data_IF_904181020500
#
_entry.id   IF_904181020500
#
_cell.length_a   1.000
_cell.length_b   1.000
_cell.length_c   1.000
_cell.angle_alpha   90.00
_cell.angle_beta   90.00
_cell.angle_gamma   90.00
#
_symmetry.space_group_name_H-M   'P 1'
#
loop_
_entity.id
_entity.type
_entity.pdbx_description
1 polymer ?
#
# COMPACT_ATOMS: atom_id res chain seq x y z
N UNK A 1 3.52 14.47 41.31
CA UNK A 1 2.85 15.38 39.82
C UNK A 1 1.58 15.26 39.18
N UNK A 2 1.03 16.03 39.80
CA UNK A 2 -0.40 16.70 39.54
C UNK A 2 -0.78 16.67 37.73
N UNK A 3 -0.79 16.04 36.72
CA UNK A 3 -1.17 16.44 35.55
C UNK A 3 -3.03 15.84 35.41
N UNK A 4 -3.33 16.82 34.90
CA UNK A 4 -4.77 16.65 34.37
C UNK A 4 -5.66 15.72 33.28
N UNK A 5 -4.52 14.49 33.13
CA UNK A 5 -4.86 13.36 32.98
C UNK A 5 -4.82 12.12 33.45
N UNK A 6 -3.94 12.30 34.46
CA UNK A 6 -3.84 11.56 35.64
C UNK A 6 -4.51 11.38 36.75
N UNK A 7 -5.75 10.88 37.24
CA UNK A 7 -7.01 11.18 38.34
C UNK A 7 -6.29 10.47 39.40
N UNK A 8 -5.31 9.98 39.54
CA UNK A 8 -5.12 9.31 41.25
C UNK A 8 -4.27 10.96 41.80
N UNK A 9 -4.70 10.74 42.93
CA UNK A 9 -4.09 11.41 44.02
C UNK A 9 -2.58 10.81 44.75
N UNK A 10 -2.43 11.05 45.49
CA UNK A 10 -1.06 10.95 46.07
C UNK A 10 -1.73 10.33 47.18
N UNK A 11 -2.80 10.45 47.93
CA UNK A 11 -3.22 9.18 48.91
C UNK A 11 -3.78 8.58 48.06
N UNK A 12 -4.12 7.66 47.24
CA UNK A 12 -4.65 6.80 45.95
C UNK A 12 -3.38 6.15 45.69
N UNK A 13 -2.37 6.92 44.73
CA UNK A 13 -1.17 6.39 45.22
C UNK A 13 -0.17 5.16 46.78
N UNK A 14 -0.48 5.92 47.93
CA UNK A 14 0.01 5.25 49.01
C UNK A 14 -1.09 4.08 49.29
N UNK A 15 -2.41 4.28 48.74
CA UNK A 15 -3.63 3.10 49.16
C UNK A 15 -2.86 1.76 48.07
N UNK A 16 -2.84 2.22 46.82
CA UNK A 16 -2.36 1.01 45.68
C UNK A 16 -0.96 0.70 46.53
N UNK A 17 -0.04 1.29 46.70
CA UNK A 17 1.29 0.74 47.21
C UNK A 17 1.29 0.15 48.64
N UNK A 18 0.29 0.25 49.55
CA UNK A 18 0.04 -0.29 50.70
C UNK A 18 -0.11 -2.01 50.12
N UNK A 19 -1.75 -1.73 48.97
CA UNK A 19 -2.00 -2.71 48.97
C UNK A 19 -1.32 -4.13 48.14
N UNK A 20 -0.62 -3.39 47.40
CA UNK A 20 0.56 -4.26 46.74
C UNK A 20 1.91 -4.76 47.36
N UNK A 21 2.11 -4.30 48.94
CA UNK A 21 3.22 -4.13 49.65
C UNK A 21 4.36 -3.70 49.57
N UNK A 22 4.52 -2.64 48.66
CA UNK A 22 5.44 -2.07 47.99
C UNK A 22 5.41 -0.45 49.48
N UNK A 23 7.01 -0.10 49.58
CA UNK A 23 7.00 1.32 50.40
C UNK A 23 7.10 2.53 49.59
N UNK A 24 7.68 2.09 48.17
CA UNK A 24 7.92 3.45 46.98
C UNK A 24 7.32 3.05 45.84
N UNK A 25 6.94 3.90 44.65
CA UNK A 25 7.36 3.34 43.28
C UNK A 25 8.26 2.76 42.78
N UNK A 26 9.22 3.17 43.32
CA UNK A 26 10.51 2.91 43.25
C UNK A 26 11.24 1.33 43.76
N UNK A 27 10.29 0.62 44.56
CA UNK A 27 10.06 -0.62 44.79
C UNK A 27 9.26 -1.41 43.75
N UNK A 28 8.89 -1.20 42.96
CA UNK A 28 7.62 -1.63 41.80
C UNK A 28 8.90 -2.46 40.69
N UNK A 29 10.11 -1.28 41.14
CA UNK A 29 10.68 -1.66 39.92
C UNK A 29 12.52 -2.22 40.46
N UNK A 30 12.58 -3.01 41.47
CA UNK A 30 13.41 -4.03 42.62
C UNK A 30 13.88 -5.27 41.32
N UNK A 31 13.18 -5.72 40.28
CA UNK A 31 13.68 -6.44 39.22
C UNK A 31 14.40 -6.42 38.58
N UNK A 32 14.48 -4.98 37.98
CA UNK A 32 15.86 -4.07 37.10
C UNK A 32 17.06 -4.59 38.16
N UNK A 33 17.96 -4.58 37.52
CA UNK A 33 19.55 -4.65 38.10
C UNK A 33 19.95 -2.88 38.29
N UNK A 34 20.39 -2.74 39.65
CA UNK A 34 20.75 -1.79 39.64
C UNK A 34 21.78 -1.22 38.69
N UNK A 35 22.61 -1.50 38.30
CA UNK A 35 23.45 -1.03 37.26
C UNK A 35 23.17 -0.64 35.85
N UNK A 36 21.89 -1.57 35.51
CA UNK A 36 21.46 -1.11 34.50
C UNK A 36 20.16 0.50 34.75
N UNK A 37 19.99 0.32 35.38
CA UNK A 37 18.75 1.27 35.64
C UNK A 37 19.18 2.55 35.70
N UNK A 38 18.68 3.30 35.03
CA UNK A 38 18.25 4.77 34.78
C UNK A 38 17.70 5.77 36.38
N UNK A 39 18.84 6.15 37.24
CA UNK A 39 18.65 7.36 38.23
C UNK A 39 18.50 8.57 38.05
N UNK A 40 18.70 9.12 36.56
CA UNK A 40 18.74 10.26 36.45
C UNK A 40 17.76 11.00 35.51
N UNK A 41 17.93 12.47 35.47
CA UNK A 41 16.62 13.35 34.85
C UNK A 41 17.07 13.15 33.26
N UNK A 42 15.77 12.87 32.92
CA UNK A 42 15.89 12.72 31.83
C UNK A 42 16.04 14.18 30.92
N UNK A 43 17.01 14.39 30.05
CA UNK A 43 17.50 15.74 29.29
C UNK A 43 15.90 15.97 28.35
N UNK A 44 14.73 16.12 29.14
CA UNK A 44 13.83 16.91 28.09
C UNK A 44 13.61 18.40 28.42
N UNK A 45 12.89 18.79 27.20
CA UNK A 45 12.69 19.84 27.04
C UNK A 45 11.75 20.39 27.64
N UNK A 46 11.92 21.39 28.75
CA UNK A 46 10.31 21.70 29.30
C UNK A 46 8.72 22.07 28.25
N UNK A 47 7.68 22.05 28.67
CA UNK A 47 6.54 21.64 28.07
C UNK A 47 6.17 23.39 27.48
N UNK A 48 6.17 23.37 25.96
CA UNK A 48 5.90 24.39 25.10
C UNK A 48 4.24 25.02 25.77
N UNK A 49 4.10 26.64 25.61
CA UNK A 49 2.28 26.52 25.51
C UNK A 49 2.45 26.50 23.96
N UNK A 50 0.58 26.21 23.53
CA UNK A 50 0.61 26.07 22.42
C UNK A 50 0.79 27.16 21.09
N UNK A 51 1.03 27.78 21.75
CA UNK A 51 1.37 29.18 20.38
C UNK A 51 2.80 28.54 20.13
N UNK A 52 3.66 28.58 21.29
CA UNK A 52 5.06 28.18 21.51
C UNK A 52 5.36 26.85 20.33
N UNK A 53 4.57 25.73 20.63
CA UNK A 53 4.68 24.85 20.20
C UNK A 53 4.23 24.60 18.73
N UNK A 54 3.38 25.33 18.01
CA UNK A 54 2.93 25.37 16.75
C UNK A 54 4.03 26.26 15.79
N UNK A 55 4.43 27.22 16.58
CA UNK A 55 5.93 28.25 16.25
C UNK A 55 6.57 27.02 15.64
N UNK A 56 7.29 26.40 17.00
CA UNK A 56 8.45 25.34 16.81
C UNK A 56 7.66 24.30 15.57
N UNK A 57 7.11 23.69 15.42
CA UNK A 57 6.71 22.95 14.38
C UNK A 57 6.47 23.39 13.19
N UNK A 58 5.38 24.58 13.18
CA UNK A 58 6.27 25.42 11.84
C UNK A 58 7.33 25.47 11.40
N UNK A 59 8.04 26.43 12.01
CA UNK A 59 10.09 26.13 12.04
C UNK A 59 10.76 24.51 11.58
N UNK A 60 10.01 23.38 12.11
CA UNK A 60 10.51 22.17 11.78
C UNK A 60 9.99 22.03 10.24
N UNK A 61 8.57 22.28 9.76
CA UNK A 61 8.16 22.01 8.93
C UNK A 61 8.61 22.48 8.02
N UNK A 62 9.25 24.11 7.59
CA UNK A 62 9.54 25.28 6.60
C UNK A 62 10.83 24.48 6.27
N UNK A 63 11.90 23.41 6.89
CA UNK A 63 12.77 22.64 6.37
C UNK A 63 12.42 21.76 5.70
N UNK A 64 11.56 21.63 5.35
CA UNK A 64 11.15 20.40 4.42
C UNK A 64 10.74 21.07 2.98
N UNK A 65 10.56 20.25 1.80
CA UNK A 65 10.41 20.56 0.71
C UNK A 65 9.09 20.33 0.27
N UNK A 66 8.02 20.87 -0.27
CA UNK A 66 6.72 20.79 -0.50
C UNK A 66 6.62 20.53 -2.04
N UNK A 67 6.07 19.49 -2.65
CA UNK A 67 5.61 18.93 -3.60
C UNK A 67 4.45 20.20 -4.32
N UNK A 68 3.76 20.89 -3.88
CA UNK A 68 2.90 21.76 -4.34
C UNK A 68 3.89 23.19 -4.48
N UNK A 69 5.22 23.32 -4.30
CA UNK A 69 6.22 24.46 -4.70
C UNK A 69 7.04 23.74 -5.72
N UNK A 70 7.26 22.48 -5.41
CA UNK A 70 8.16 21.69 -6.31
C UNK A 70 7.69 20.75 -7.71
N UNK A 71 7.85 20.66 -8.32
CA UNK A 71 7.15 19.71 -8.88
C UNK A 71 7.90 18.23 -8.79
N UNK A 72 7.67 17.15 -8.67
CA UNK A 72 8.30 16.12 -8.48
C UNK A 72 7.65 14.95 -9.53
N UNK A 73 9.20 14.31 -10.61
CA UNK A 73 9.19 13.16 -11.40
C UNK A 73 9.46 11.98 -10.99
N UNK A 74 9.37 11.80 -9.25
CA UNK A 74 9.52 10.64 -8.61
C UNK A 74 8.92 9.62 -9.17
N UNK A 75 7.90 9.56 -8.59
CA UNK A 75 6.78 8.40 -8.88
C UNK A 75 7.18 7.26 -7.91
N UNK A 76 7.55 6.06 -8.66
CA UNK A 76 7.74 4.84 -8.10
C UNK A 76 7.09 4.34 -7.05
N UNK A 77 5.77 4.54 -7.23
CA UNK A 77 4.60 3.52 -6.54
C UNK A 77 4.15 4.65 -5.39
N UNK A 78 4.19 5.91 -5.84
CA UNK A 78 3.62 7.06 -4.92
C UNK A 78 3.47 8.62 -5.84
N UNK A 79 2.04 8.64 -6.33
CA UNK A 79 1.69 9.69 -6.92
C UNK A 79 0.99 10.79 -6.64
N UNK A 80 1.14 12.28 -7.13
CA UNK A 80 0.70 12.89 -6.94
C UNK A 80 -0.82 13.15 -7.92
N UNK A 81 -1.61 13.12 -7.08
CA UNK A 81 -3.22 13.35 -8.22
C UNK A 81 -3.67 14.48 -7.50
N UNK A 82 -4.99 14.98 -8.06
CA UNK A 82 -5.63 15.70 -7.56
C UNK A 82 -6.53 15.09 -6.27
N UNK A 83 -6.94 16.07 -5.09
CA UNK A 83 -7.79 15.32 -3.97
C UNK A 83 -8.72 15.95 -4.14
N UNK A 84 -9.95 15.72 -3.96
CA UNK A 84 -11.13 16.65 -3.74
C UNK A 84 -10.89 17.27 -2.27
N UNK A 85 -11.93 18.43 -2.05
CA UNK A 85 -12.01 19.06 -0.84
C UNK A 85 -12.44 18.26 -0.35
N UNK A 86 -13.57 17.37 -0.58
CA UNK A 86 -14.64 16.80 0.48
C UNK A 86 -14.13 15.60 0.80
N UNK A 87 -12.67 15.31 0.25
CA UNK A 87 -11.80 14.20 1.11
C UNK A 87 -11.89 14.36 2.51
N UNK A 88 -11.17 15.53 2.77
CA UNK A 88 -10.36 16.12 3.80
C UNK A 88 -11.83 16.55 4.82
N UNK A 89 -13.00 16.92 4.21
CA UNK A 89 -14.16 17.18 5.04
C UNK A 89 -14.79 15.83 5.86
N UNK A 90 -15.32 14.79 4.86
CA UNK A 90 -15.56 13.92 5.54
C UNK A 90 -14.48 12.89 6.43
N UNK A 91 -13.28 12.66 5.67
CA UNK A 91 -12.50 12.17 7.25
C UNK A 91 -12.34 12.71 8.54
N UNK A 92 -11.92 14.20 8.66
CA UNK A 92 -12.17 14.87 9.71
C UNK A 92 -13.35 14.81 10.56
N UNK A 93 -14.62 14.30 10.25
CA UNK A 93 -15.48 14.21 10.54
C UNK A 93 -15.53 12.91 12.05
N UNK A 94 -15.83 13.64 13.36
CA UNK A 94 -15.28 12.59 14.25
C UNK A 94 -16.25 11.13 14.92
N UNK A 95 -17.03 11.10 13.85
CA UNK A 95 -17.58 9.83 13.72
C UNK A 95 -16.74 8.59 12.73
N UNK A 96 -15.89 9.09 11.88
CA UNK A 96 -15.05 8.44 11.17
C UNK A 96 -13.59 8.28 11.79
N UNK A 97 -13.47 9.56 12.23
CA UNK A 97 -11.90 10.01 12.33
C UNK A 97 -11.03 9.50 14.26
N UNK A 98 -12.43 9.21 14.85
CA UNK A 98 -12.14 8.53 16.23
C UNK A 98 -12.54 6.73 16.20
N UNK A 99 -13.19 6.60 14.99
CA UNK A 99 -14.07 5.31 14.64
C UNK A 99 -12.60 4.44 14.96
N UNK A 100 -13.09 3.07 15.35
CA UNK A 100 -12.07 1.74 15.43
C UNK A 100 -12.35 0.78 14.80
N UNK A 101 -11.87 -0.54 15.27
CA UNK A 101 -13.25 -1.57 14.57
C UNK A 101 -14.09 -1.90 14.92
N UNK A 102 -15.22 -1.89 13.95
CA UNK A 102 -16.82 -1.83 13.82
C UNK A 102 -17.51 -3.24 14.43
N UNK A 103 -17.01 -3.75 15.25
CA UNK A 103 -17.07 -5.37 16.07
C UNK A 103 -18.74 -5.15 16.29
N UNK A 104 -19.29 -3.86 16.73
CA UNK A 104 -20.56 -3.65 16.89
C UNK A 104 -21.66 -3.07 15.56
N UNK A 105 -21.93 -4.34 14.83
CA UNK A 105 -22.76 -3.40 13.45
C UNK A 105 -24.39 -2.74 14.05
N UNK A 106 -24.71 -2.75 15.47
CA UNK A 106 -26.06 -2.25 15.95
C UNK A 106 -25.58 -0.68 15.86
N UNK A 107 -24.34 -0.48 15.87
CA UNK A 107 -23.75 1.35 16.41
C UNK A 107 -22.75 1.76 15.39
N UNK A 108 -22.38 0.59 14.30
CA UNK A 108 -21.20 0.84 13.33
C UNK A 108 -22.15 1.17 11.92
N UNK A 109 -22.84 1.34 11.70
CA UNK A 109 -23.49 1.00 10.34
C UNK A 109 -22.80 1.69 9.55
N UNK A 110 -22.72 3.14 9.63
CA UNK A 110 -21.93 4.27 8.75
C UNK A 110 -20.73 3.58 8.13
N UNK A 111 -19.69 3.06 9.37
CA UNK A 111 -18.76 3.06 9.21
C UNK A 111 -18.76 1.47 8.21
N UNK A 112 -19.11 0.29 8.51
CA UNK A 112 -19.13 -0.72 8.00
C UNK A 112 -19.90 -0.13 5.98
N UNK A 113 -21.03 0.16 6.31
CA UNK A 113 -21.23 0.61 4.89
C UNK A 113 -19.94 1.82 3.77
N UNK A 114 -19.18 2.23 4.87
CA UNK A 114 -18.45 2.99 3.94
C UNK A 114 -16.55 2.22 3.43
N UNK A 115 -17.01 1.30 4.37
CA UNK A 115 -15.99 -0.41 3.96
C UNK A 115 -16.74 -1.18 2.87
N UNK A 116 -18.10 -1.49 2.86
CA UNK A 116 -18.60 -2.03 1.91
C UNK A 116 -18.15 -1.56 0.52
N UNK A 117 -18.62 -0.23 0.63
CA UNK A 117 -18.24 0.95 -0.55
C UNK A 117 -16.89 0.43 -1.05
N UNK A 118 -16.04 0.85 0.00
CA UNK A 118 -14.59 0.58 -0.54
C UNK A 118 -14.59 -0.69 -1.66
N UNK A 119 -14.88 -1.66 -0.73
CA UNK A 119 -15.21 -2.86 -1.52
C UNK A 119 -15.52 -3.05 -2.58
N UNK A 120 -16.57 -2.56 -3.07
CA UNK A 120 -17.43 -2.62 -4.16
C UNK A 120 -16.57 -1.98 -5.40
N UNK A 121 -15.99 -0.55 -5.00
CA UNK A 121 -15.50 0.20 -5.94
C UNK A 121 -13.87 -0.76 -6.62
N UNK A 122 -13.62 -1.17 -5.43
CA UNK A 122 -12.56 -1.81 -5.87
C UNK A 122 -12.78 -3.11 -6.78
N UNK A 123 -13.30 -3.71 -6.66
CA UNK A 123 -14.35 -5.30 -7.35
C UNK A 123 -14.53 -4.24 -9.01
N UNK A 124 -15.52 -3.72 -8.67
CA UNK A 124 -15.81 -2.38 -10.23
C UNK A 124 -14.50 -2.60 -11.03
N UNK A 125 -13.38 -1.69 -10.17
CA UNK A 125 -12.30 -1.50 -11.08
C UNK A 125 -11.05 -2.49 -11.50
N UNK A 126 -11.32 -3.78 -10.82
CA UNK A 126 -10.26 -4.65 -10.58
C UNK A 126 -11.18 -5.75 -11.67
N UNK A 127 -12.35 -5.80 -11.49
CA UNK A 127 -12.95 -6.83 -12.83
C UNK A 127 -13.32 -8.03 -11.71
N UNK A 128 -13.11 -7.94 -10.52
CA UNK A 128 -13.09 -9.11 -9.54
C UNK A 128 -14.33 -9.23 -8.71
N UNK A 129 -14.15 -10.39 -7.96
CA UNK A 129 -15.89 -11.05 -7.36
C UNK A 129 -16.09 -10.36 -6.09
N UNK A 130 -14.73 -9.59 -5.34
CA UNK A 130 -15.05 -9.66 -3.82
C UNK A 130 -13.89 -8.98 -3.74
N UNK A 131 -13.55 -7.88 -2.77
CA UNK A 131 -12.34 -7.28 -2.09
C UNK A 131 -12.59 -6.93 -0.80
N UNK A 132 -11.36 -7.18 0.05
CA UNK A 132 -11.31 -6.81 1.51
C UNK A 132 -12.04 -5.19 1.80
N UNK A 133 -12.05 -5.24 2.90
CA UNK A 133 -11.50 -3.70 3.49
C UNK A 133 -10.62 -2.95 3.65
N UNK A 134 -9.42 -3.55 3.70
CA UNK A 134 -8.40 -2.69 3.05
C UNK A 134 -6.68 -3.43 3.62
N UNK A 135 -6.15 -3.62 2.74
CA UNK A 135 -4.66 -3.76 3.52
C UNK A 135 -3.60 -2.43 3.84
N UNK A 136 -2.29 -2.95 4.41
CA UNK A 136 -1.24 -1.47 5.12
C UNK A 136 -0.94 -0.91 3.98
N UNK A 137 -0.04 -1.55 2.63
CA UNK A 137 -0.31 -1.15 1.62
C UNK A 137 0.20 -2.37 0.79
N UNK A 138 0.32 -1.80 -1.09
CA UNK A 138 0.33 -2.76 -1.85
C UNK A 138 1.43 -3.59 -1.47
N UNK A 139 2.83 -3.40 -1.26
CA UNK A 139 3.27 -4.80 -1.14
C UNK A 139 3.25 -6.23 -0.23
N UNK A 140 2.58 -5.21 1.12
CA UNK A 140 1.81 -6.59 1.99
C UNK A 140 0.87 -7.31 1.44
N UNK A 141 -0.02 -5.94 0.65
CA UNK A 141 -1.09 -6.95 -0.22
C UNK A 141 -0.67 -7.98 -1.36
N UNK A 142 0.33 -7.70 -2.11
CA UNK A 142 1.02 -8.77 -2.81
C UNK A 142 1.72 -10.05 -2.27
N UNK A 143 2.74 -9.22 -1.10
CA UNK A 143 3.40 -11.23 -0.16
C UNK A 143 1.88 -11.53 -0.02
N UNK A 144 0.99 -11.06 0.91
CA UNK A 144 -0.03 -11.74 1.47
C UNK A 144 -1.58 -13.12 -0.08
N UNK A 145 -1.15 -12.57 -1.01
CA UNK A 145 -1.40 -13.24 -2.02
C UNK A 145 -0.29 -13.91 -2.82
N UNK A 146 0.40 -13.84 -2.53
CA UNK A 146 1.28 -14.87 -2.67
C UNK A 146 1.34 -15.91 -1.80
N UNK A 147 1.48 -15.38 -0.68
CA UNK A 147 1.30 -16.80 0.95
C UNK A 147 0.18 -17.25 0.61
N UNK A 148 -1.71 -16.79 0.10
CA UNK A 148 -2.37 -17.71 0.03
C UNK A 148 -2.70 -17.92 -1.26
N UNK A 149 -1.62 -18.07 -2.23
CA UNK A 149 -1.48 -18.75 -3.62
C UNK A 149 -1.06 -19.75 -2.87
N UNK A 150 0.38 -19.80 -2.08
CA UNK A 150 0.98 -21.24 -1.61
C UNK A 150 0.46 -22.57 -0.99
N UNK A 151 -0.35 -21.28 0.16
CA UNK A 151 -1.57 -22.19 1.10
C UNK A 151 -2.76 -23.18 0.25
N UNK A 152 -2.82 -22.47 -1.11
CA UNK A 152 -4.39 -22.73 -1.33
C UNK A 152 -3.75 -23.86 -2.68
N UNK A 153 -2.41 -23.94 -3.31
CA UNK A 153 -2.33 -24.58 -3.75
C UNK A 153 -1.33 -25.80 -3.56
N UNK A 154 -1.09 -25.78 -2.09
CA UNK A 154 0.04 -26.51 -1.79
C UNK A 154 1.50 -26.90 -2.14
N UNK A 155 1.70 -25.70 -2.82
CA UNK A 155 3.10 -25.65 -3.52
C UNK A 155 4.16 -24.43 -2.54
N UNK A 156 5.24 -24.71 -3.30
CA UNK A 156 5.95 -23.99 -1.99
C UNK A 156 6.84 -22.36 -2.90
N UNK A 157 7.15 -22.59 -4.20
CA UNK A 157 7.62 -22.10 -5.28
C UNK A 157 6.89 -20.70 -5.66
N UNK A 158 7.26 -19.20 -5.39
CA UNK A 158 6.47 -17.99 -5.93
C UNK A 158 7.37 -17.86 -6.76
N UNK A 159 7.48 -17.25 -8.45
CA UNK A 159 8.04 -16.90 -9.75
C UNK A 159 7.42 -15.37 -9.63
N UNK A 160 8.12 -14.25 -9.27
CA UNK A 160 8.15 -12.53 -9.28
C UNK A 160 9.04 -12.29 -10.72
N UNK A 161 7.60 -11.24 -11.03
CA UNK A 161 8.65 -10.82 -12.31
C UNK A 161 9.56 -9.75 -11.73
N UNK A 162 10.68 -9.68 -11.97
CA UNK A 162 11.79 -8.34 -11.28
C UNK A 162 11.21 -6.98 -12.26
N UNK A 163 10.02 -6.86 -12.79
CA UNK A 163 9.19 -5.72 -13.28
C UNK A 163 8.52 -5.23 -12.03
N UNK A 164 8.03 -6.01 -11.05
CA UNK A 164 7.57 -5.78 -9.98
C UNK A 164 8.35 -5.03 -8.80
N UNK A 165 7.90 -3.85 -8.53
CA UNK A 165 8.49 -3.11 -7.92
C UNK A 165 9.26 -3.66 -6.74
N UNK A 166 10.92 -2.87 -6.86
CA UNK A 166 11.87 -3.43 -5.39
C UNK A 166 11.70 -3.73 -4.27
N UNK A 167 10.69 -2.72 -3.51
CA UNK A 167 10.47 -2.96 -2.24
C UNK A 167 9.19 -4.25 -1.74
N UNK A 168 8.49 -4.05 -2.94
CA UNK A 168 7.46 -4.99 -2.85
C UNK A 168 8.17 -6.44 -2.60
N UNK A 169 8.83 -6.90 -3.58
CA UNK A 169 9.93 -8.10 -3.81
C UNK A 169 10.60 -8.16 -2.72
N UNK A 170 10.92 -7.71 -1.80
CA UNK A 170 12.11 -7.53 -0.43
C UNK A 170 10.83 -7.64 0.61
N UNK A 171 9.59 -7.50 0.36
CA UNK A 171 8.41 -7.54 1.70
C UNK A 171 8.07 -9.34 0.95
N UNK A 172 8.00 -9.38 -0.07
CA UNK A 172 7.07 -10.59 -0.63
C UNK A 172 8.86 -11.55 0.17
N UNK A 173 9.86 -11.52 -0.47
CA UNK A 173 10.63 -12.05 0.17
C UNK A 173 11.28 -12.53 1.77
N UNK A 174 10.88 -11.31 2.38
CA UNK A 174 10.88 -11.74 4.24
C UNK A 174 9.53 -12.86 4.41
N UNK A 175 8.14 -12.15 4.10
CA UNK A 175 7.47 -13.46 4.46
C UNK A 175 7.63 -14.89 3.85
N UNK A 176 7.98 -14.78 2.96
CA UNK A 176 8.31 -16.07 2.50
C UNK A 176 9.38 -16.83 3.14
N UNK A 177 10.30 -16.11 3.43
CA UNK A 177 11.20 -16.71 4.34
C UNK A 177 10.73 -17.16 5.87
N UNK A 178 10.28 -16.53 6.24
CA UNK A 178 9.08 -17.01 7.62
C UNK A 178 8.22 -18.19 7.04
N UNK A 179 7.65 -17.96 5.94
CA UNK A 179 6.84 -19.46 5.86
C UNK A 179 7.57 -20.59 5.18
N UNK A 180 8.76 -20.73 4.95
CA UNK A 180 9.91 -21.53 4.14
C UNK A 180 9.57 -21.47 2.84
N UNK A 181 9.08 -20.79 2.15
CA UNK A 181 8.65 -20.92 0.76
C UNK A 181 9.52 -20.00 -0.07
N UNK A 182 10.00 -20.92 -1.47
CA UNK A 182 10.82 -20.24 -2.03
C UNK A 182 10.90 -19.57 -2.95
N UNK A 183 11.15 -18.31 -3.46
CA UNK A 183 11.24 -16.82 -4.40
C UNK A 183 12.07 -17.14 -5.74
N UNK A 184 11.70 -17.20 -6.54
CA UNK A 184 12.56 -17.17 -7.80
C UNK A 184 12.25 -15.80 -8.77
N UNK A 185 12.89 -14.88 -8.87
CA UNK A 185 13.02 -14.38 -9.40
C UNK A 185 12.80 -14.30 -10.78
N UNK A 186 11.84 -13.73 -11.74
CA UNK A 186 12.00 -13.78 -13.18
C UNK A 186 12.16 -12.46 -14.06
N UNK A 187 13.50 -12.79 -14.71
CA UNK A 187 14.01 -11.43 -15.25
C UNK A 187 12.95 -10.60 -16.65
N UNK A 188 13.67 -9.22 -17.23
CA UNK A 188 12.34 -8.98 -18.04
C UNK A 188 13.03 -8.89 -19.42
N UNK A 189 12.51 -9.08 -20.42
CA UNK A 189 13.07 -8.61 -21.70
C UNK A 189 12.37 -7.47 -22.16
N UNK A 190 12.96 -6.29 -22.72
CA UNK A 190 12.62 -5.28 -23.16
C UNK A 190 11.60 -4.08 -22.10
N UNK A 191 11.67 -4.44 -20.92
CA UNK A 191 11.17 -3.86 -20.00
C UNK A 191 9.86 -4.79 -19.21
N UNK A 192 9.31 -5.87 -20.02
CA UNK A 192 8.20 -6.29 -19.45
C UNK A 192 8.91 -8.38 -19.12
N UNK A 193 8.07 -8.41 -18.55
CA UNK A 193 8.73 -10.11 -17.91
C UNK A 193 8.92 -10.91 -19.25
N UNK A 194 9.98 -11.75 -18.87
CA UNK A 194 10.91 -12.63 -20.08
C UNK A 194 10.06 -13.52 -19.91
N UNK A 195 8.77 -13.57 -20.90
CA UNK A 195 8.24 -15.14 -20.61
C UNK A 195 9.49 -16.46 -21.51
N UNK A 196 10.41 -16.44 -21.95
CA UNK A 196 11.26 -17.75 -21.86
C UNK A 196 11.50 -17.88 -20.72
N UNK A 197 12.35 -16.74 -20.32
CA UNK A 197 12.96 -17.33 -18.48
C UNK A 197 11.83 -17.91 -17.48
N UNK A 198 10.60 -17.49 -17.86
CA UNK A 198 9.33 -17.92 -16.70
C UNK A 198 9.13 -19.10 -17.32
N UNK A 199 9.09 -19.49 -18.71
CA UNK A 199 9.04 -21.15 -18.99
C UNK A 199 10.00 -22.01 -18.35
N UNK A 200 11.56 -21.43 -18.60
CA UNK A 200 12.84 -21.80 -17.77
C UNK A 200 12.47 -22.74 -16.66
N UNK A 201 11.88 -21.67 -15.76
CA UNK A 201 12.24 -21.92 -14.20
C UNK A 201 10.74 -22.34 -13.36
N UNK A 202 9.78 -22.45 -14.88
CA UNK A 202 7.95 -23.31 -13.65
C UNK A 202 8.51 -24.70 -13.94
N UNK A 203 7.95 -24.96 -12.43
CA UNK A 203 8.21 -26.43 -12.40
C UNK A 203 6.79 -26.76 -11.69
N UNK A 204 6.82 -28.05 -11.58
CA UNK A 204 5.72 -28.34 -10.51
C UNK A 204 5.34 -28.05 -9.20
N UNK A 205 5.89 -27.17 -8.79
CA UNK A 205 6.12 -26.84 -7.41
C UNK A 205 5.72 -25.44 -7.39
N UNK A 206 5.50 -24.74 -8.69
CA UNK A 206 4.98 -23.44 -8.80
C UNK A 206 3.59 -23.27 -8.29
N UNK A 207 3.50 -22.37 -7.29
CA UNK A 207 1.99 -21.90 -6.61
C UNK A 207 1.71 -20.97 -6.87
N UNK A 208 2.33 -19.81 -7.52
CA UNK A 208 1.76 -18.84 -8.63
C UNK A 208 3.27 -18.07 -9.45
N UNK A 209 2.21 -17.35 -10.10
CA UNK A 209 2.77 -16.16 -10.74
C UNK A 209 2.70 -14.86 -10.78
N UNK A 210 3.45 -13.80 -9.89
CA UNK A 210 3.63 -12.36 -9.95
C UNK A 210 4.31 -11.36 -10.98
N UNK A 211 3.45 -10.53 -10.90
CA UNK A 211 3.47 -9.45 -12.28
C UNK A 211 2.79 -7.95 -11.43
N UNK A 212 3.13 -7.23 -12.46
CA UNK A 212 2.58 -6.08 -11.91
C UNK A 212 2.42 -5.17 -13.12
N UNK A 213 0.94 -4.81 -13.36
CA UNK A 213 0.56 -3.93 -14.66
C UNK A 213 0.10 -2.77 -14.28
N UNK A 214 0.25 -1.53 -14.51
CA UNK A 214 2.00 -1.35 -15.13
C UNK A 214 2.70 -1.44 -14.45
N UNK A 215 4.09 -2.57 -15.13
CA UNK A 215 5.00 -2.54 -14.28
C UNK A 215 5.93 -1.95 -13.59
N UNK A 216 6.96 -1.77 -12.77
CA UNK A 216 7.68 -0.93 -12.27
C UNK A 216 8.54 0.02 -13.11
N UNK A 217 8.67 -0.60 -14.30
CA UNK A 217 9.36 0.62 -15.70
C UNK A 217 8.26 1.54 -16.60
N UNK A 218 6.99 1.30 -15.94
CA UNK A 218 6.08 2.07 -16.36
C UNK A 218 5.21 1.52 -17.82
N UNK A 219 6.10 0.06 -17.69
CA UNK A 219 5.50 -0.55 -19.30
C UNK A 219 4.00 -1.29 -19.11
N UNK A 220 3.61 -1.72 -19.56
CA UNK A 220 2.37 -2.73 -19.67
C UNK A 220 2.62 -4.41 -20.07
N UNK A 221 2.31 -5.08 -19.21
CA UNK A 221 2.32 -6.38 -19.33
C UNK A 221 2.07 -7.65 -20.74
N UNK A 222 2.66 -8.16 -21.11
CA UNK A 222 1.51 -9.39 -21.82
C UNK A 222 0.70 -9.96 -20.90
N UNK A 223 -0.30 -9.41 -20.08
CA UNK A 223 -1.36 -10.28 -19.59
C UNK A 223 -1.70 -11.78 -20.53
N UNK A 224 -2.24 -11.13 -21.42
CA UNK A 224 -2.83 -12.64 -21.85
C UNK A 224 -1.71 -13.65 -21.90
N UNK A 225 -0.61 -13.41 -22.13
CA UNK A 225 -0.12 -14.48 -22.91
C UNK A 225 0.61 -15.27 -21.13
N UNK A 226 0.52 -14.14 -20.52
CA UNK A 226 1.09 -14.82 -19.07
C UNK A 226 0.02 -15.15 -18.51
N UNK A 227 -1.10 -15.00 -18.51
CA UNK A 227 -2.08 -15.94 -17.76
C UNK A 227 -1.99 -17.34 -18.48
N UNK A 228 -2.43 -17.09 -19.93
CA UNK A 228 -2.69 -18.32 -20.43
C UNK A 228 -1.66 -19.02 -20.09
N UNK A 229 -0.05 -19.04 -20.07
CA UNK A 229 0.72 -19.74 -19.47
C UNK A 229 0.77 -20.31 -18.03
N UNK A 230 0.22 -19.77 -17.38
CA UNK A 230 0.44 -19.47 -15.62
C UNK A 230 -1.03 -20.37 -15.28
N UNK A 231 -2.00 -20.62 -15.91
CA UNK A 231 -2.92 -21.29 -16.12
C UNK A 231 -2.91 -22.35 -16.86
N UNK A 232 -1.83 -23.17 -18.01
CA UNK A 232 -1.66 -24.61 -17.86
C UNK A 232 -1.41 -25.62 -17.09
N UNK A 233 -0.83 -25.14 -15.96
CA UNK A 233 -1.32 -25.51 -15.22
C UNK A 233 -1.92 -25.23 -13.85
N UNK A 234 -1.82 -25.76 -12.68
CA UNK A 234 -2.84 -25.32 -11.22
C UNK A 234 -2.03 -24.16 -10.80
N UNK A 235 -1.32 -23.23 -11.00
CA UNK A 235 -0.05 -21.91 -10.57
C UNK A 235 -1.46 -21.19 -10.58
N UNK A 236 -1.43 -19.92 -9.68
CA UNK A 236 -2.67 -19.23 -9.52
C UNK A 236 -1.57 -17.67 -10.19
N UNK A 237 -2.74 -17.20 -10.93
CA UNK A 237 -1.96 -15.26 -11.51
C UNK A 237 -2.40 -14.51 -10.57
N UNK A 238 -1.25 -13.84 -10.35
CA UNK A 238 -1.12 -12.50 -8.93
C UNK A 238 -0.92 -11.73 -9.75
N UNK A 239 -1.59 -10.56 -9.91
CA UNK A 239 -1.75 -9.42 -10.78
C UNK A 239 -1.47 -8.03 -9.49
N UNK A 240 -0.59 -7.24 -9.66
CA UNK A 240 -0.52 -5.99 -8.63
C UNK A 240 -0.64 -4.83 -9.54
N UNK A 241 -1.17 -3.91 -9.43
CA UNK A 241 -2.36 -3.15 -10.36
C UNK A 241 -2.02 -1.44 -9.92
N UNK A 242 -1.75 -0.29 -10.49
CA UNK A 242 -2.22 1.06 -10.14
C UNK A 242 -3.61 0.78 -10.00
N UNK A 243 -4.51 1.69 -9.49
CA UNK A 243 -5.98 0.98 -9.46
C UNK A 243 -6.60 2.53 -10.54
N UNK A 244 -5.65 3.60 -10.41
CA UNK A 244 -6.19 5.00 -11.74
C UNK A 244 -5.98 4.19 -13.11
N UNK A 245 -5.38 3.71 -13.59
CA UNK A 245 -4.70 3.15 -14.71
C UNK A 245 -5.27 2.45 -15.16
N UNK A 246 -6.91 1.33 -14.13
CA UNK A 246 -8.19 1.00 -14.40
C UNK A 246 -9.15 1.45 -14.93
N UNK A 247 -8.90 3.33 -14.87
CA UNK A 247 -9.64 3.75 -15.43
C UNK A 247 -9.57 3.92 -17.27
N UNK A 248 -8.49 3.27 -17.48
CA UNK A 248 -8.15 3.00 -19.10
C UNK A 248 -8.09 1.64 -19.80
N UNK A 249 -7.33 0.99 -18.76
CA UNK A 249 -6.82 -0.85 -19.25
C UNK A 249 -8.03 -1.24 -19.00
N UNK A 250 -8.19 -2.19 -19.64
CA UNK A 250 -9.01 -3.49 -19.61
C UNK A 250 -8.43 -4.41 -17.89
N UNK A 251 -9.20 -4.45 -16.75
CA UNK A 251 -8.98 -4.94 -15.40
C UNK A 251 -8.48 -6.36 -16.02
N UNK A 252 -7.44 -6.58 -14.38
CA UNK A 252 -6.67 -7.82 -14.68
C UNK A 252 -7.69 -8.90 -14.31
N UNK A 253 -8.90 -8.83 -13.86
CA UNK A 253 -10.07 -9.96 -13.42
C UNK A 253 -10.52 -10.67 -14.78
N UNK A 254 -10.88 -9.75 -15.59
CA UNK A 254 -11.09 -9.88 -16.79
C UNK A 254 -9.69 -10.70 -18.03
N UNK A 255 -8.90 -10.73 -17.38
CA UNK A 255 -7.54 -11.46 -18.39
C UNK A 255 -7.47 -12.50 -17.15
N UNK A 256 -8.55 -12.46 -16.88
CA UNK A 256 -8.37 -14.41 -15.37
C UNK A 256 -7.61 -14.10 -14.12
N UNK A 257 -6.88 -12.95 -13.75
CA UNK A 257 -6.31 -13.07 -12.67
C UNK A 257 -6.79 -13.44 -11.33
N UNK A 258 -6.43 -14.72 -10.86
CA UNK A 258 -7.31 -15.25 -9.21
C UNK A 258 -7.24 -13.94 -8.46
N UNK A 259 -6.16 -13.19 -8.26
CA UNK A 259 -6.03 -12.30 -7.18
C UNK A 259 -5.25 -10.58 -7.62
N UNK A 260 -5.85 -9.72 -7.88
CA UNK A 260 -5.47 -8.63 -7.93
C UNK A 260 -4.96 -7.24 -6.77
N UNK A 261 -3.97 -7.21 -6.43
CA UNK A 261 -3.36 -6.43 -5.68
C UNK A 261 -3.10 -4.59 -5.74
N UNK A 262 -2.74 -4.10 -5.00
CA UNK A 262 -2.22 -3.00 -5.36
C UNK A 262 -2.21 -1.65 -4.23
N UNK A 263 -2.13 -0.55 -4.46
CA UNK A 263 -2.52 0.61 -3.65
C UNK A 263 -3.34 1.18 -3.93
N UNK A 264 -4.55 1.95 -3.28
CA UNK A 264 -5.35 3.09 -3.43
C UNK A 264 -5.23 4.85 -3.40
N UNK A 265 -3.65 4.31 -2.89
CA UNK A 265 -2.99 5.83 -3.07
C UNK A 265 -3.42 7.15 -3.75
N UNK A 266 -3.60 6.29 -4.91
CA UNK A 266 -4.05 7.28 -6.50
C UNK A 266 -5.69 8.45 -6.17
N UNK A 267 -5.67 7.47 -5.21
CA UNK A 267 -7.61 8.27 -5.06
C UNK A 267 -7.32 8.75 -3.41
N UNK A 268 -7.22 10.08 -3.79
CA UNK A 268 -7.36 10.88 -2.49
C UNK A 268 -6.54 11.11 -1.58
N UNK A 269 -5.36 10.06 -1.12
CA UNK A 269 -4.31 9.75 -0.58
C UNK A 269 -3.32 11.13 -0.84
N UNK A 270 -2.83 11.73 -0.15
CA UNK A 270 -1.91 12.84 -0.24
C UNK A 270 -0.31 11.98 -0.33
N UNK A 271 0.50 12.33 -1.08
CA UNK A 271 2.03 11.57 -1.62
C UNK A 271 2.95 12.57 -0.51
N UNK A 272 3.24 11.63 0.44
CA UNK A 272 3.88 11.74 1.88
C UNK A 272 4.63 10.69 2.00
N UNK A 273 6.16 10.53 2.45
CA UNK A 273 6.74 10.21 3.27
C UNK A 273 6.54 9.16 3.91
N UNK A 274 6.40 8.33 4.16
CA UNK A 274 5.89 7.21 5.43
C UNK A 274 4.38 7.20 5.41
N UNK A 275 4.03 7.80 4.05
CA UNK A 275 2.12 6.91 4.47
C UNK A 275 1.70 7.83 5.51
N UNK A 276 0.44 6.99 5.57
CA UNK A 276 0.22 5.60 5.43
C UNK A 276 -0.70 5.42 4.16
N UNK A 277 -0.68 4.73 3.79
CA UNK A 277 -1.22 4.29 2.40
C UNK A 277 -2.11 3.94 2.42
N UNK A 278 -3.12 2.77 1.28
CA UNK A 278 -4.29 1.96 1.46
C UNK A 278 -3.78 0.75 0.62
N UNK A 279 -3.41 -0.04 1.46
CA UNK A 279 -3.36 -1.62 0.20
C UNK A 279 -5.03 -2.14 -0.35
N UNK A 280 -4.98 -2.42 -1.19
CA UNK A 280 -6.19 -3.52 -1.49
C UNK A 280 -5.70 -4.64 -1.92
N UNK A 281 -6.78 -5.48 -2.00
CA UNK A 281 -6.81 -7.24 -2.38
C UNK A 281 -7.89 -7.86 -2.60
N UNK A 282 -8.26 -7.87 -4.13
CA UNK A 282 -9.42 -8.76 -4.62
C UNK A 282 -9.26 -9.75 -5.53
N UNK A 283 -10.31 -10.35 -5.24
CA UNK A 283 -9.98 -11.81 -5.82
C UNK A 283 -11.44 -12.79 -6.00
N UNK A 284 -11.35 -13.87 -6.31
CA UNK A 284 -12.21 -14.60 -7.20
C UNK A 284 -13.28 -15.24 -5.84
N UNK A 285 -14.77 -15.65 -6.36
CA UNK A 285 -15.40 -16.06 -5.04
C UNK A 285 -14.86 -17.28 -4.52
N UNK A 286 -13.93 -17.91 -5.21
CA UNK A 286 -13.49 -19.83 -4.63
C UNK A 286 -12.29 -19.02 -3.56
N UNK A 287 -12.06 -17.89 -3.29
CA UNK A 287 -10.40 -17.66 -2.57
C UNK A 287 -11.26 -17.00 -1.51
N UNK A 288 -12.86 -16.55 -1.23
CA UNK A 288 -13.58 -15.94 -0.43
C UNK A 288 -13.24 -16.16 1.17
N UNK A 289 -12.95 -17.29 1.62
CA UNK A 289 -12.86 -18.22 2.96
C UNK A 289 -11.38 -17.87 3.25
N UNK A 290 -10.45 -17.59 2.22
CA UNK A 290 -8.77 -17.47 2.53
C UNK A 290 -8.68 -16.12 2.62
N UNK A 291 -8.51 -15.06 2.20
CA UNK A 291 -8.84 -13.64 1.73
C UNK A 291 -8.14 -13.35 3.20
N UNK A 292 -7.22 -12.13 3.05
CA UNK A 292 -7.02 -11.58 4.21
C UNK A 292 -7.62 -10.50 4.85
N UNK A 293 -7.22 -10.11 5.54
CA UNK A 293 -8.06 -8.93 6.88
C UNK A 293 -9.13 -8.95 6.68
N UNK A 294 -10.42 -8.34 6.83
CA UNK A 294 -11.80 -7.98 7.15
C UNK A 294 -12.86 -8.00 6.02
N UNK A 295 -13.81 -8.57 6.12
CA UNK A 295 -14.78 -8.45 4.94
C UNK A 295 -16.04 -8.01 5.49
N UNK A 296 -16.62 -6.81 4.91
CA UNK A 296 -18.04 -6.82 5.44
C UNK A 296 -19.38 -6.99 4.58
N UNK A 297 -19.96 -7.72 4.78
CA UNK A 297 -21.03 -8.29 3.88
C UNK A 297 -22.32 -7.13 4.16
N UNK A 298 -23.70 -7.27 3.47
CA UNK A 298 -24.74 -6.90 3.42
C UNK A 298 -25.77 -7.92 4.05
N UNK A 299 -26.60 -7.61 4.70
CA UNK A 299 -27.56 -7.96 5.70
C UNK A 299 -29.36 -7.44 5.35
N UNK A 300 -30.06 -7.90 6.26
CA UNK A 300 -31.40 -7.33 6.24
C UNK A 300 -31.47 -7.55 8.52
N UNK A 301 -31.91 -6.33 9.06
CA UNK A 301 -32.90 -6.26 10.11
C UNK A 301 -33.75 -7.16 9.91
N UNK A 302 -34.27 -7.55 11.22
CA UNK A 302 -35.66 -7.81 11.58
C UNK A 302 -36.80 -7.48 11.22
N UNK A 303 -36.29 -6.07 10.96
CA UNK A 303 -37.84 -4.95 10.24
C UNK A 303 -37.61 -5.52 8.60
N UNK A 304 -36.65 -5.81 8.02
CA UNK A 304 -36.64 -6.09 6.50
C UNK A 304 -35.62 -4.82 6.29
N UNK A 305 -34.87 -3.88 6.83
CA UNK A 305 -34.09 -3.10 6.38
C UNK A 305 -32.73 -3.04 6.20
N UNK A 306 -31.94 -3.03 5.30
CA UNK A 306 -30.68 -3.13 4.73
C UNK A 306 -29.65 -2.98 5.72
N UNK A 307 -28.68 -3.47 6.34
CA UNK A 307 -27.80 -3.32 7.19
C UNK A 307 -26.65 -4.05 6.69
N UNK A 308 -25.44 -3.66 7.53
CA UNK A 308 -24.05 -4.72 7.43
C UNK A 308 -23.43 -4.82 8.39
N UNK A 309 -22.44 -6.24 8.22
CA UNK A 309 -22.02 -6.60 9.28
C UNK A 309 -20.45 -7.08 8.91
N UNK A 310 -19.51 -7.16 9.65
CA UNK A 310 -18.54 -8.15 9.28
C UNK A 310 -18.83 -9.72 9.28
N UNK A 311 -17.83 -10.06 8.21
CA UNK A 311 -18.53 -11.72 7.94
C UNK A 311 -17.48 -12.40 8.46
N UNK A 312 -17.49 -13.80 8.03
CA UNK A 312 -16.23 -14.73 7.66
C UNK A 312 -14.96 -14.49 8.84
N UNK A 313 -15.24 -14.16 9.70
CA UNK A 313 -14.52 -13.41 10.78
C UNK A 313 -13.59 -15.01 11.85
N UNK A 314 -14.19 -16.03 11.48
CA UNK A 314 -13.74 -17.18 12.07
C UNK A 314 -12.64 -17.60 11.04
N UNK A 315 -11.75 -17.27 10.22
CA UNK A 315 -10.91 -17.27 9.33
C UNK A 315 -9.65 -16.25 9.86
N UNK A 316 -9.99 -15.23 10.85
CA UNK A 316 -9.26 -14.51 11.34
C UNK A 316 -7.91 -14.62 12.38
N UNK A 317 -7.17 -13.99 12.42
CA UNK A 317 -5.96 -14.33 13.60
C UNK A 317 -6.37 -13.87 15.13
N UNK A 318 -7.15 -13.53 15.59
CA UNK A 318 -7.79 -13.21 16.49
C UNK A 318 -8.49 -14.24 17.46
N UNK A 319 -9.08 -14.65 16.11
CA UNK A 319 -9.92 -16.46 16.63
C UNK A 319 -9.53 -17.71 16.02
N UNK A 320 -8.54 -17.99 14.69
CA UNK A 320 -7.79 -18.95 14.56
C UNK A 320 -6.41 -19.07 15.47
N UNK A 321 -5.66 -17.61 16.01
CA UNK A 321 -4.21 -17.59 16.15
C UNK A 321 -3.17 -17.98 15.37
N UNK A 322 -2.57 -19.41 15.97
CA UNK A 322 -1.42 -19.43 14.99
C UNK A 322 -2.03 -20.63 14.02
N UNK A 323 -3.31 -20.29 14.03
CA UNK A 323 -3.57 -21.37 12.90
C UNK A 323 -4.30 -20.25 11.63
N UNK A 324 -4.26 -19.31 11.94
CA UNK A 324 -4.53 -18.21 10.77
C UNK A 324 -3.43 -18.63 9.58
N UNK A 325 -4.57 -18.25 8.50
CA UNK A 325 -3.67 -17.98 7.11
C UNK A 325 -3.14 -17.12 7.43
N UNK A 326 -3.74 -15.86 7.67
CA UNK A 326 -2.56 -14.34 7.80
C UNK A 326 -2.74 -14.08 8.81
N UNK A 327 -1.79 -13.00 9.51
CA UNK A 327 -1.34 -12.15 10.40
C UNK A 327 -1.99 -10.57 10.65
N UNK A 328 -2.38 -10.41 9.51
CA UNK A 328 -3.03 -8.90 9.06
C UNK A 328 -4.44 -9.10 10.04
N UNK A 329 -4.22 -8.07 10.55
CA UNK A 329 -4.97 -7.82 12.45
C UNK A 329 -5.69 -6.60 12.03
N UNK A 330 -4.97 -5.19 11.71
CA UNK A 330 -5.23 -4.19 11.52
C UNK A 330 -5.51 -3.78 10.21
N UNK A 331 -6.12 -2.62 9.41
CA UNK A 331 -6.18 -1.98 8.25
C UNK A 331 -6.07 -0.72 7.89
N UNK A 332 -6.13 -0.27 7.14
CA UNK A 332 -6.22 1.42 6.65
C UNK A 332 -7.27 1.76 6.44
N UNK A 333 -8.59 1.66 7.61
CA UNK A 333 -9.96 2.14 7.22
C UNK A 333 -10.48 3.59 6.95
N UNK A 334 -9.70 3.94 7.89
CA UNK A 334 -9.67 5.79 7.45
C UNK A 334 -9.31 6.49 6.03
N UNK A 335 -8.14 5.74 5.75
CA UNK A 335 -7.62 5.63 3.97
C UNK A 335 -8.46 4.87 3.29
N UNK A 336 -9.35 4.03 3.21
CA UNK A 336 -10.06 3.39 2.64
C UNK A 336 -11.34 4.35 2.48
N UNK A 337 -11.46 5.23 3.33
CA UNK A 337 -12.84 5.90 3.48
C UNK A 337 -12.73 7.21 2.44
N UNK A 338 -10.85 7.74 2.76
CA UNK A 338 -10.52 8.66 2.24
C UNK A 338 -10.62 8.15 0.84
N UNK A 339 -10.14 7.29 -0.04
CA UNK A 339 -10.19 6.55 -1.20
C UNK A 339 -11.68 6.34 -1.73
N UNK A 340 -12.61 5.79 -1.14
CA UNK A 340 -13.99 5.74 -1.47
C UNK A 340 -14.52 7.10 -2.07
N UNK A 341 -14.76 8.54 -1.01
CA UNK A 341 -14.99 9.50 -1.03
C UNK A 341 -14.50 10.19 -2.34
N UNK A 342 -12.97 9.96 -2.42
CA UNK A 342 -12.49 10.58 -3.10
C UNK A 342 -12.91 10.02 -4.91
N UNK A 343 -13.13 8.40 -5.14
CA UNK A 343 -13.98 7.95 -6.03
C UNK A 343 -15.05 8.09 -6.68
N UNK A 344 -16.18 8.11 -5.32
CA UNK A 344 -17.41 9.06 -5.39
C UNK A 344 -17.51 10.82 -5.63
N UNK A 345 -16.70 11.16 -5.44
CA UNK A 345 -16.44 12.74 -6.10
C UNK A 345 -16.15 12.88 -7.77
N UNK A 346 -15.23 11.95 -7.86
CA UNK A 346 -14.24 12.26 -9.14
C UNK A 346 -15.33 11.51 -10.20
N UNK A 347 -16.12 10.16 -9.95
CA UNK A 347 -17.09 9.49 -10.53
C UNK A 347 -16.06 8.67 -11.58
N UNK A 348 -16.82 7.88 -12.21
CA UNK A 348 -16.55 7.36 -12.92
C UNK A 348 -16.18 7.78 -14.62
N UNK A 349 -16.26 9.14 -14.82
CA UNK A 349 -15.85 9.92 -15.89
C UNK A 349 -14.59 10.68 -15.67
N UNK A 350 -14.74 11.04 -14.34
CA UNK A 350 -13.19 11.36 -13.86
C UNK A 350 -12.07 10.72 -13.67
N UNK A 351 -12.58 9.62 -13.30
CA UNK A 351 -11.45 8.30 -12.90
C UNK A 351 -10.82 8.27 -14.24
N UNK A 352 -11.76 7.96 -15.51
CA UNK A 352 -11.31 7.96 -16.50
C UNK A 352 -10.48 8.78 -17.22
N UNK A 353 -11.00 10.23 -17.10
CA UNK A 353 -10.06 11.31 -17.55
C UNK A 353 -8.68 11.51 -16.69
N UNK A 354 -8.36 11.36 -15.68
CA UNK A 354 -7.39 11.58 -14.96
C UNK A 354 -6.29 10.78 -15.40
N UNK A 355 -6.80 9.22 -15.22
CA UNK A 355 -5.89 8.52 -16.52
C UNK A 355 -5.80 8.65 -17.62
N UNK A 356 -6.41 9.35 -18.49
CA UNK A 356 -6.72 9.49 -19.87
C UNK A 356 -5.07 10.83 -20.03
N UNK A 357 -6.06 12.06 -19.57
CA UNK A 357 -4.42 13.10 -19.00
C UNK A 357 -3.07 12.24 -18.38
N UNK A 358 -2.73 11.25 -17.77
CA UNK A 358 -2.11 10.82 -17.13
C UNK A 358 -0.94 10.21 -18.54
N UNK A 359 -1.50 9.35 -19.35
CA UNK A 359 -1.13 8.89 -20.29
C UNK A 359 -0.81 10.15 -21.55
N UNK A 360 -1.46 11.22 -22.16
CA UNK A 360 -1.23 12.01 -22.69
C UNK A 360 -0.10 13.00 -22.02
N UNK A 361 0.27 13.00 -20.77
CA UNK A 361 1.11 13.65 -20.17
C UNK A 361 2.25 13.17 -20.33
N UNK A 362 2.32 12.13 -20.06
CA UNK A 362 3.74 11.28 -19.83
C UNK A 362 4.32 10.55 -21.75
N UNK A 363 3.19 10.74 -22.62
CA UNK A 363 3.04 10.59 -24.16
C UNK A 363 3.93 12.22 -24.34
N UNK A 364 3.40 13.13 -24.08
CA UNK A 364 3.82 14.53 -24.79
C UNK A 364 5.48 14.65 -24.03
N UNK A 365 5.74 14.06 -22.73
CA UNK A 365 7.16 14.27 -21.89
C UNK A 365 8.09 13.61 -22.85
N UNK A 366 7.20 12.40 -23.03
CA UNK A 366 8.60 11.01 -23.69
C UNK A 366 8.68 11.89 -25.30
N UNK A 367 8.05 12.84 -26.35
CA UNK A 367 8.24 13.30 -27.03
C UNK A 367 8.75 14.32 -27.05
N UNK A 368 9.20 15.26 -26.38
CA UNK A 368 9.70 16.42 -25.89
C UNK A 368 11.51 15.90 -25.43
N UNK A 369 11.46 15.02 -24.22
CA UNK A 369 13.23 14.59 -23.95
C UNK A 369 13.41 13.46 -25.56
N UNK A 370 13.06 13.01 -26.40
CA UNK A 370 13.63 12.57 -27.60
C UNK A 370 13.63 13.01 -28.46
N UNK A 371 13.48 14.46 -28.44
CA UNK A 371 13.33 15.60 -29.54
C UNK A 371 14.78 16.28 -28.88
N UNK A 372 15.09 16.67 -27.72
CA UNK A 372 16.54 17.03 -26.84
C UNK A 372 17.61 16.09 -26.81
N UNK A 373 17.40 14.90 -27.52
CA UNK A 373 18.42 13.67 -27.41
C UNK A 373 18.14 12.72 -26.28
N UNK A 374 17.29 12.71 -25.10
CA UNK A 374 17.28 11.80 -24.30
C UNK A 374 16.73 10.64 -24.37
N UNK A 375 17.58 9.57 -24.38
CA UNK A 375 16.86 8.21 -25.19
C UNK A 375 16.07 8.06 -24.24
N UNK A 376 14.74 7.36 -24.50
CA UNK A 376 13.80 6.50 -23.88
C UNK A 376 14.27 4.72 -24.25
N UNK A 377 14.45 4.35 -22.79
CA UNK A 377 14.85 3.20 -22.49
C UNK A 377 14.18 1.68 -23.61
N UNK A 378 12.41 2.00 -23.41
CA UNK A 378 11.96 0.90 -23.99
C UNK A 378 10.77 1.83 -24.89
N UNK A 379 10.32 1.18 -26.13
CA UNK A 379 9.08 1.26 -26.93
C UNK A 379 8.00 0.63 -26.75
N UNK A 380 7.35 0.20 -25.55
CA UNK A 380 6.38 -0.68 -24.79
C UNK A 380 5.51 0.60 -24.77
N UNK A 381 4.12 0.25 -24.39
CA UNK A 381 3.19 1.04 -24.11
C UNK A 381 3.52 1.18 -22.74
N UNK A 382 3.04 2.72 -22.38
CA UNK A 382 3.24 3.10 -20.83
C UNK A 382 2.16 3.66 -20.34
N UNK A 383 1.79 3.81 -18.95
CA UNK A 383 1.11 4.85 -18.14
C UNK A 383 1.08 6.17 -18.27
N UNK A 384 1.62 6.17 -17.12
CA UNK A 384 1.90 7.18 -16.60
C UNK A 384 3.58 7.34 -16.04
N UNK A 385 4.62 6.39 -16.03
CA UNK A 385 5.67 6.21 -15.94
C UNK A 385 6.69 5.41 -17.12
N UNK A 386 7.83 5.97 -17.35
CA UNK A 386 8.75 5.80 -18.25
C UNK A 386 10.28 5.89 -18.18
N UNK A 387 11.03 4.80 -18.58
CA UNK A 387 12.46 5.02 -18.26
C UNK A 387 13.35 5.55 -18.95
N UNK A 388 14.11 6.16 -18.60
CA UNK A 388 15.31 7.29 -19.75
C UNK A 388 16.77 7.29 -19.30
N UNK A 389 17.49 7.27 -19.97
CA UNK A 389 19.06 6.80 -20.07
C UNK A 389 19.41 8.33 -20.04
N UNK A 390 20.34 8.61 -18.73
CA UNK A 390 20.63 10.08 -18.49
C UNK A 390 22.07 10.13 -19.05
N UNK A 391 22.73 9.11 -19.23
CA UNK A 391 23.98 9.33 -19.62
C UNK A 391 25.31 9.66 -18.89
N UNK A 392 24.84 9.57 -17.40
CA UNK A 392 25.57 10.34 -16.42
C UNK A 392 24.95 9.58 -15.26
N UNK A 393 25.68 9.58 -13.81
CA UNK A 393 25.20 9.05 -12.64
C UNK A 393 23.86 10.00 -12.17
N UNK A 394 22.60 9.27 -12.19
CA UNK A 394 21.28 9.38 -12.15
C UNK A 394 21.30 10.86 -10.63
N UNK A 395 21.92 10.39 -9.43
CA UNK A 395 22.34 11.41 -8.26
C UNK A 395 22.63 12.94 -8.79
N UNK A 396 23.34 12.84 -9.63
CA UNK A 396 24.53 13.89 -10.25
C UNK A 396 23.02 15.02 -11.01
N UNK A 397 22.05 14.54 -12.16
CA UNK A 397 21.40 14.99 -12.44
C UNK A 397 20.14 14.96 -11.40
N UNK A 398 19.94 13.85 -10.29
CA UNK A 398 18.56 14.88 -9.73
C UNK A 398 19.41 15.89 -8.93
N UNK A 399 20.55 16.33 -8.34
CA UNK A 399 21.19 17.22 -7.82
C UNK A 399 21.04 18.37 -8.33
N UNK A 400 21.48 18.73 -9.69
CA UNK A 400 20.68 19.48 -10.86
C UNK A 400 19.69 20.14 -11.32
N UNK A 401 19.15 19.63 -11.20
CA UNK A 401 17.12 19.55 -11.28
C UNK A 401 16.56 20.27 -9.76
N UNK A 402 17.13 19.62 -8.45
CA UNK A 402 16.68 19.74 -7.37
C UNK A 402 17.45 21.62 -7.63
N UNK A 403 18.29 21.51 -7.56
CA UNK A 403 18.84 23.30 -7.67
C UNK A 403 18.20 24.02 -8.70
N UNK A 404 17.35 23.69 -9.79
CA UNK A 404 16.50 24.30 -11.00
C UNK A 404 14.89 24.49 -10.42
N UNK A 405 14.81 23.66 -8.67
CA UNK A 405 13.30 23.53 -7.99
C UNK A 405 12.68 22.82 -8.46
N UNK A 406 13.02 21.58 -9.46
CA UNK A 406 12.40 20.19 -9.78
C UNK A 406 12.94 18.55 -8.50
N UNK A 407 11.78 17.70 -8.27
CA UNK A 407 12.53 16.74 -7.77
C UNK A 407 12.98 15.66 -9.00
N UNK A 408 13.52 14.81 -9.34
CA UNK A 408 13.94 14.25 -10.31
C UNK A 408 13.32 13.13 -10.43
N UNK A 409 14.01 11.92 -11.14
CA UNK A 409 13.56 10.49 -11.03
C UNK A 409 14.07 9.23 -10.03
N UNK A 410 13.34 7.97 -10.02
CA UNK A 410 14.10 7.37 -9.15
C UNK A 410 15.35 6.95 -10.22
N UNK A 411 16.50 6.42 -9.31
CA UNK A 411 17.83 5.88 -9.94
C UNK A 411 17.37 4.72 -9.74
N UNK A 412 17.29 3.46 -11.12
CA UNK A 412 17.38 2.29 -11.26
C UNK A 412 18.51 1.41 -10.83
N UNK A 413 19.90 2.43 -10.81
CA UNK A 413 20.90 2.11 -10.36
C UNK A 413 20.91 1.86 -8.73
N UNK A 414 20.20 2.08 -7.86
CA UNK A 414 20.42 1.65 -6.53
C UNK A 414 19.67 0.26 -6.02
N UNK A 415 18.87 -0.15 -7.05
CA UNK A 415 18.40 -1.27 -6.94
C UNK A 415 18.74 -2.92 -7.91
N UNK A 416 19.34 -2.43 -9.05
CA UNK A 416 20.33 -3.29 -10.24
C UNK A 416 21.15 -2.70 -10.50
N UNK A 417 22.64 -2.46 -10.28
CA UNK A 417 23.86 -1.77 -11.06
C UNK A 417 23.72 -1.83 -12.37
N UNK A 418 23.13 -3.18 -13.07
CA UNK A 418 22.64 -2.88 -14.54
C UNK A 418 22.15 -2.08 -15.19
N UNK A 419 20.94 -1.29 -14.36
CA UNK A 419 20.88 -0.33 -14.83
C UNK A 419 21.32 1.46 -14.26
N UNK A 420 22.61 1.18 -14.04
CA UNK A 420 23.27 2.58 -14.13
C UNK A 420 23.00 3.74 -14.92
N UNK A 421 22.67 4.43 -15.11
CA UNK A 421 22.52 5.84 -15.16
C UNK A 421 20.89 5.79 -16.23
N UNK A 422 19.88 4.93 -15.48
CA UNK A 422 18.51 4.98 -15.69
C UNK A 422 17.82 5.35 -14.62
N UNK A 423 17.01 6.11 -15.32
CA UNK A 423 16.04 6.99 -14.50
C UNK A 423 14.51 6.57 -15.08
N UNK A 424 13.84 6.16 -13.61
CA UNK A 424 12.34 6.34 -14.12
C UNK A 424 12.07 7.70 -13.53
N UNK A 425 11.31 8.02 -14.47
CA UNK A 425 10.32 9.61 -14.52
C UNK A 425 8.67 8.91 -14.26
N UNK A 426 7.68 9.86 -13.67
CA UNK A 426 6.63 9.83 -13.22
C UNK A 426 5.94 11.16 -13.71
N UNK A 427 5.05 10.94 -14.47
CA UNK A 427 3.73 12.13 -14.99
C UNK A 427 2.63 11.92 -14.85
N UNK A 428 1.82 13.11 -13.86
CA UNK A 428 0.51 12.89 -13.52
C UNK A 428 0.13 13.96 -13.73
#
# INVERSE_FOLDING_TARGET
>A
MNHRYLPMTDEDQQEMLKTVGAKSIEDLFSDIPKEIRFNGEMKLKEALKEPELISYFQGLASKNVSIKQTPSFLGAGVYEHYIPSIVDHVISRSEFYTAYTPYQPEISQGELQAIFEFQTMICELTGMDLANSSMYDGPTALAEAAMLSAGQTKKKTILVSKAVHPEARAVLQTNATGQRLNVIEVDTDNGVTDLKQLQEVYGDDTACVVVQHPNFYGNLEPLVELEAFTHSDKAMFVVSSNPLALGLLKPPGEFGADIVVGDAQPFGLAAQFGGPHCGYFATTKKLMRKVPGRLVGQTTDEAGQRGFVLTLQAREQHIRREKATSNICSNQALNALAASVAMSAIGKKGVKEMAYQNVQKAAYMKKQLKEHGVEIVSEQPTFNEFVVNVKRPVSEVNELLLAKGFIGGYDLGRDDDTLAGQMLLAVT
#
